data_IF_193708951717
#
_entry.id   IF_193708951717
#
_cell.length_a   1.000
_cell.length_b   1.000
_cell.length_c   1.000
_cell.angle_alpha   90.00
_cell.angle_beta   90.00
_cell.angle_gamma   90.00
#
_symmetry.space_group_name_H-M   'P 1'
#
loop_
_entity.id
_entity.type
_entity.pdbx_description
1 polymer ?
#
# COMPACT_ATOMS: atom_id res chain seq x y z
N UNK A 1 -5.37 -21.68 -1.33
CA UNK A 1 -4.94 -21.86 -0.95
C UNK A 1 -3.83 -20.96 -0.87
N UNK A 2 -4.23 -21.07 0.15
CA UNK A 2 -3.67 -20.88 1.13
C UNK A 2 -2.88 -19.46 0.56
N UNK A 3 -2.98 -18.95 -0.36
CA UNK A 3 -2.59 -17.46 -0.47
C UNK A 3 -2.98 -16.73 0.60
N UNK A 4 -4.01 -16.88 0.83
CA UNK A 4 -4.90 -16.00 1.62
C UNK A 4 -4.90 -16.32 3.08
N UNK A 5 -3.99 -17.48 3.06
CA UNK A 5 -3.50 -17.40 4.54
C UNK A 5 -2.33 -16.02 5.36
N UNK A 6 -1.97 -15.61 3.83
CA UNK A 6 -0.48 -14.77 4.23
C UNK A 6 -1.29 -13.05 4.44
N UNK A 7 -3.17 -12.93 3.94
CA UNK A 7 -3.60 -11.65 3.91
C UNK A 7 -4.43 -11.70 4.80
N UNK A 8 -4.46 -10.29 5.46
CA UNK A 8 -5.89 -9.68 6.41
C UNK A 8 -6.08 -9.24 5.81
N UNK A 9 -7.09 -8.33 6.16
CA UNK A 9 -7.99 -7.32 5.80
C UNK A 9 -7.74 -5.98 6.99
N UNK A 10 -7.78 -4.90 6.12
CA UNK A 10 -7.69 -3.86 7.24
C UNK A 10 -8.29 -2.80 6.84
N UNK A 11 -8.74 -2.39 7.36
CA UNK A 11 -10.14 -1.22 7.23
C UNK A 11 -8.79 0.38 7.38
N UNK A 12 -9.25 1.39 6.55
CA UNK A 12 -8.19 2.48 6.79
C UNK A 12 -8.86 3.93 6.69
N UNK A 13 -9.36 4.61 7.44
CA UNK A 13 -10.27 5.81 6.78
C UNK A 13 -8.57 6.92 6.37
N UNK A 14 -9.63 7.50 5.27
CA UNK A 14 -8.87 8.75 4.27
C UNK A 14 -9.38 9.65 4.27
N UNK A 15 -8.52 10.78 4.07
CA UNK A 15 -9.10 12.09 3.80
C UNK A 15 -9.61 11.84 2.49
N UNK A 16 -10.80 12.63 1.42
CA UNK A 16 -10.77 12.70 0.27
C UNK A 16 -9.91 13.21 -0.41
N UNK A 17 -8.95 14.35 -0.27
CA UNK A 17 -8.20 14.57 -0.84
C UNK A 17 -7.04 13.79 -1.09
N UNK A 18 -6.95 13.10 0.06
CA UNK A 18 -5.80 12.16 0.15
C UNK A 18 -6.19 10.80 -1.16
N UNK A 19 -7.33 10.54 -0.73
CA UNK A 19 -7.58 8.76 -1.60
C UNK A 19 -7.61 9.61 -2.88
N UNK A 20 -8.09 10.89 -3.26
CA UNK A 20 -8.18 11.65 -4.57
C UNK A 20 -6.55 11.07 -5.38
N UNK A 21 -5.66 11.46 -4.60
CA UNK A 21 -4.31 11.99 -4.68
C UNK A 21 -3.68 10.39 -5.13
N UNK A 22 -4.13 9.64 -4.22
CA UNK A 22 -3.10 8.65 -4.25
C UNK A 22 -4.35 7.81 -5.50
N UNK A 23 -5.87 7.78 -5.75
CA UNK A 23 -6.53 7.60 -6.93
C UNK A 23 -5.27 7.93 -8.66
N UNK A 24 -4.99 9.04 -8.68
CA UNK A 24 -4.55 9.20 -9.46
C UNK A 24 -2.99 8.84 -10.10
N UNK A 25 -2.24 8.39 -9.09
CA UNK A 25 -1.41 8.18 -8.71
C UNK A 25 -1.03 6.74 -9.25
N UNK A 26 -1.95 6.02 -8.77
CA UNK A 26 -2.10 4.65 -8.92
C UNK A 26 -2.47 4.52 -10.53
N UNK A 27 -3.43 5.49 -10.81
CA UNK A 27 -3.68 5.13 -12.90
C UNK A 27 -2.76 5.50 -13.43
N UNK A 28 -1.54 6.65 -13.16
CA UNK A 28 -0.75 6.63 -13.98
C UNK A 28 0.29 5.82 -14.28
N UNK A 29 0.46 4.72 -12.50
CA UNK A 29 1.42 3.37 -12.64
C UNK A 29 0.68 2.36 -13.51
N UNK A 30 -0.53 2.24 -13.58
CA UNK A 30 -1.58 1.28 -14.60
C UNK A 30 -1.88 0.19 -12.85
N UNK A 31 -1.89 0.87 -11.53
CA UNK A 31 -2.07 0.36 -11.14
C UNK A 31 -3.60 0.12 -10.23
N UNK A 32 -4.59 -0.38 -9.55
CA UNK A 32 -5.19 -0.39 -9.03
C UNK A 32 -4.86 0.82 -7.49
N UNK A 33 -6.20 0.67 -6.88
CA UNK A 33 -6.04 1.59 -5.89
C UNK A 33 -5.47 0.91 -4.65
N UNK A 34 -6.02 -0.28 -4.31
CA UNK A 34 -5.23 -1.31 -3.22
C UNK A 34 -4.28 -1.36 -3.63
N UNK A 35 -3.81 -2.04 -4.90
CA UNK A 35 -2.50 -2.51 -5.36
C UNK A 35 -1.21 -1.79 -5.32
N UNK A 36 -1.79 0.02 -5.62
CA UNK A 36 -1.15 0.90 -5.24
C UNK A 36 -0.46 1.06 -3.56
N UNK A 37 -1.48 1.12 -2.98
CA UNK A 37 -1.26 1.59 -1.66
C UNK A 37 -1.05 0.20 -0.89
N UNK A 38 -0.97 -0.71 -1.39
CA UNK A 38 0.22 -2.02 -0.89
C UNK A 38 1.16 -2.01 -1.05
N UNK A 39 1.55 -1.79 -2.56
CA UNK A 39 3.10 -1.39 -2.74
C UNK A 39 3.70 -0.32 -2.26
N UNK A 40 3.36 0.79 -1.81
CA UNK A 40 3.94 2.05 -0.87
C UNK A 40 4.19 1.27 0.06
N UNK A 41 3.26 0.63 1.13
CA UNK A 41 2.94 0.09 2.08
C UNK A 41 4.48 -0.68 2.27
N UNK A 42 4.49 -1.53 1.88
CA UNK A 42 5.65 -2.86 2.03
C UNK A 42 6.83 -2.21 1.29
N UNK A 43 7.10 -0.79 0.62
CA UNK A 43 7.96 -0.17 0.61
C UNK A 43 8.80 0.48 1.15
N UNK A 44 7.74 1.16 1.90
CA UNK A 44 8.68 2.23 3.38
C UNK A 44 8.36 1.29 4.63
N UNK A 45 7.51 -0.30 4.67
CA UNK A 45 8.18 -1.16 5.87
C UNK A 45 9.83 -1.23 5.45
N UNK A 46 9.61 -1.81 4.25
CA UNK A 46 11.04 -2.13 4.03
C UNK A 46 12.38 -1.25 4.49
N UNK A 47 12.18 0.01 3.75
CA UNK A 47 12.79 1.14 4.32
C UNK A 47 13.06 1.84 5.85
N UNK A 48 12.36 1.37 6.26
CA UNK A 48 12.46 1.18 8.04
C UNK A 48 13.61 0.01 8.57
N UNK A 49 12.76 -1.37 7.86
CA UNK A 49 13.33 -2.17 8.48
C UNK A 49 14.57 -2.34 8.79
N UNK A 50 15.28 -1.54 7.61
CA UNK A 50 16.69 -1.71 6.40
C UNK A 50 17.62 -0.65 7.64
N UNK A 51 16.71 0.39 7.78
CA UNK A 51 17.38 1.23 8.83
C UNK A 51 17.72 0.90 10.18
N UNK A 52 16.51 -0.59 10.90
CA UNK A 52 16.74 -0.80 12.34
C UNK A 52 18.00 -1.85 11.93
N UNK A 53 17.81 -2.61 11.24
CA UNK A 53 19.02 -3.78 10.96
C UNK A 53 19.96 -3.14 10.86
N UNK A 54 21.12 -3.96 11.41
CA UNK A 54 22.16 -3.51 11.32
C UNK A 54 23.03 -4.56 10.67
#
# INVERSE_FOLDING_TARGET
MAVSSNKTRAIINLEKDLKSKIDELAKKDDRSFSNYVVQVLKEHVNNVESEYKE
#
